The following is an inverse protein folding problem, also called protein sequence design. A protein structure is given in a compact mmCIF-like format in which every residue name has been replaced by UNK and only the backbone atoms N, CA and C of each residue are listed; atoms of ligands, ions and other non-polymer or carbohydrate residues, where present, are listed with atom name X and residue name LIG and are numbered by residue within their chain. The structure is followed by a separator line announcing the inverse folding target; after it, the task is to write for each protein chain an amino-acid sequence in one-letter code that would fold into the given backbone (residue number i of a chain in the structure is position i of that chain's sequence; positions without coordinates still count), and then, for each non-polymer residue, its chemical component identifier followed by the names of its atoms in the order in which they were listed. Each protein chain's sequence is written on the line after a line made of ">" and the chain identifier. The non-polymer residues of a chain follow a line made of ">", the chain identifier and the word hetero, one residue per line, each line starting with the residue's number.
data_IF_700829859072
#
_entry.id   IF_700829859072
#
_cell.length_a   1.000
_cell.length_b   1.000
_cell.length_c   1.000
_cell.angle_alpha   90.00
_cell.angle_beta   90.00
_cell.angle_gamma   90.00
#
_symmetry.space_group_name_H-M   'P 1'
#
loop_
_entity.id
_entity.type
_entity.pdbx_description
1 polymer ?
#
# COMPACT_ATOMS: atom_id res chain seq x y z
N UNK A 1 42.85 -31.11 -5.92
CA UNK A 1 42.11 -30.62 -4.46
C UNK A 1 40.63 -29.96 -4.41
N UNK A 2 39.45 -30.04 -5.02
CA UNK A 2 38.32 -29.67 -5.19
C UNK A 2 38.24 -28.54 -4.01
N UNK A 3 37.71 -27.64 -3.64
CA UNK A 3 37.67 -26.65 -2.96
C UNK A 3 36.25 -26.36 -3.30
N UNK A 4 35.26 -27.02 -2.38
CA UNK A 4 33.87 -27.09 -2.62
C UNK A 4 33.64 -25.70 -2.05
N UNK A 5 33.59 -24.21 -2.67
CA UNK A 5 33.45 -22.87 -2.32
C UNK A 5 31.90 -23.18 -1.57
N UNK A 6 32.21 -23.04 -0.20
CA UNK A 6 31.03 -23.33 1.21
C UNK A 6 29.69 -22.42 0.41
N UNK A 7 28.63 -22.75 -0.03
CA UNK A 7 27.18 -22.43 -0.44
C UNK A 7 27.05 -21.15 1.05
N UNK A 8 27.16 -19.99 0.50
CA UNK A 8 26.79 -18.79 1.61
C UNK A 8 25.84 -19.31 2.30
N UNK A 9 25.84 -18.92 3.57
CA UNK A 9 25.02 -18.71 4.51
C UNK A 9 23.55 -17.91 4.09
N UNK A 10 22.65 -18.71 4.51
CA UNK A 10 21.26 -18.00 4.05
C UNK A 10 21.65 -17.01 5.13
N UNK A 11 21.23 -15.91 4.32
CA UNK A 11 21.25 -14.21 5.08
C UNK A 11 20.00 -14.46 6.30
N UNK A 12 19.79 -14.41 7.72
CA UNK A 12 18.95 -14.82 8.21
C UNK A 12 18.04 -13.87 8.31
N UNK A 13 16.34 -13.98 8.46
CA UNK A 13 15.42 -13.65 8.09
C UNK A 13 15.66 -12.58 9.07
N UNK A 14 16.23 -12.70 10.43
CA UNK A 14 16.33 -11.57 11.59
C UNK A 14 17.33 -9.96 11.30
N UNK A 15 17.64 -9.82 10.12
CA UNK A 15 19.05 -8.96 9.87
C UNK A 15 18.33 -7.81 8.87
N UNK A 16 17.39 -8.48 7.82
CA UNK A 16 16.19 -7.69 7.10
C UNK A 16 15.54 -6.52 8.21
N UNK A 17 15.02 -6.96 8.97
CA UNK A 17 14.23 -5.99 10.19
C UNK A 17 14.83 -4.77 10.38
N UNK A 18 16.01 -5.40 10.84
CA UNK A 18 17.03 -3.98 11.36
C UNK A 18 16.91 -2.74 10.16
N UNK A 19 16.39 -2.75 8.84
CA UNK A 19 16.98 -1.79 7.82
C UNK A 19 15.17 -1.52 7.50
N UNK A 20 14.47 -2.18 8.11
CA UNK A 20 12.70 -1.18 7.85
C UNK A 20 13.09 0.27 8.11
N UNK A 21 12.11 1.03 7.26
CA UNK A 21 12.18 2.43 8.04
C UNK A 21 10.88 2.61 9.20
N UNK A 22 10.80 2.15 10.47
CA UNK A 22 9.54 2.75 11.13
C UNK A 22 9.40 3.80 11.04
N UNK A 23 9.85 4.77 10.84
CA UNK A 23 9.29 6.07 10.52
C UNK A 23 8.14 6.47 9.71
N UNK A 24 8.31 5.65 8.49
CA UNK A 24 7.00 5.52 7.31
C UNK A 24 5.94 5.82 8.00
N UNK A 25 5.59 4.21 8.78
CA UNK A 25 4.34 4.18 9.38
C UNK A 25 3.38 5.33 10.14
N UNK A 26 4.35 6.49 10.02
CA UNK A 26 3.93 7.34 10.65
C UNK A 26 3.07 8.16 9.85
N UNK A 27 3.15 8.30 8.55
CA UNK A 27 2.65 8.79 7.63
C UNK A 27 1.23 8.93 7.45
N UNK A 28 0.48 7.59 7.52
CA UNK A 28 -0.67 7.17 7.59
C UNK A 28 -1.29 8.33 8.84
N UNK A 29 -1.02 8.37 10.22
CA UNK A 29 -1.34 8.49 11.25
C UNK A 29 -1.14 10.41 11.17
N UNK A 30 -0.15 10.80 10.70
CA UNK A 30 -0.07 12.04 10.65
C UNK A 30 -1.03 12.91 9.23
N UNK A 31 -0.99 11.99 8.58
CA UNK A 31 -2.49 12.23 7.18
C UNK A 31 -3.67 12.59 8.19
N UNK A 32 -3.99 11.41 8.79
CA UNK A 32 -5.25 11.54 9.91
C UNK A 32 -5.45 12.95 10.71
N UNK A 33 -3.72 12.79 11.55
CA UNK A 33 -3.76 13.93 12.11
C UNK A 33 -4.15 15.31 11.88
N UNK A 34 -3.37 15.57 10.87
CA UNK A 34 -3.44 16.79 9.65
C UNK A 34 -5.33 16.97 9.17
N UNK A 35 -5.36 15.84 9.41
CA UNK A 35 -6.91 16.28 8.59
C UNK A 35 -7.65 16.95 9.81
N UNK A 36 -7.76 16.07 11.38
CA UNK A 36 -8.69 16.17 12.23
C UNK A 36 -8.50 18.24 13.09
N UNK A 37 -6.75 18.45 12.52
CA UNK A 37 -6.68 19.47 12.89
C UNK A 37 -7.34 20.79 11.42
N UNK A 38 -7.53 20.03 10.56
CA UNK A 38 -7.97 21.04 9.03
C UNK A 38 -9.53 20.84 9.55
N UNK A 39 -10.11 19.57 9.70
CA UNK A 39 -11.97 19.64 10.47
C UNK A 39 -12.28 20.94 10.98
N UNK A 40 -11.04 21.37 12.28
CA UNK A 40 -11.73 22.36 12.86
C UNK A 40 -10.97 23.37 12.37
N UNK A 41 -10.43 24.16 11.98
CA UNK A 41 -9.71 25.38 11.31
C UNK A 41 -10.35 25.89 9.82
N UNK A 42 -11.22 24.42 8.94
CA UNK A 42 -11.67 24.93 8.03
C UNK A 42 -12.90 24.19 7.69
N UNK A 43 -13.73 25.46 7.28
CA UNK A 43 -15.40 24.81 7.30
C UNK A 43 -15.66 24.26 5.80
N UNK A 44 -14.80 24.12 4.67
CA UNK A 44 -14.82 23.57 3.83
C UNK A 44 -14.65 22.00 3.58
N UNK A 45 -13.59 22.02 5.10
CA UNK A 45 -13.36 20.29 5.77
C UNK A 45 -14.11 19.49 4.67
N UNK A 46 -15.53 19.58 5.16
CA UNK A 46 -16.81 18.40 5.26
C UNK A 46 -17.08 17.86 3.05
N UNK A 47 -16.35 18.95 2.19
CA UNK A 47 -15.98 19.17 0.78
C UNK A 47 -14.63 18.32 0.53
N UNK A 48 -14.04 17.83 1.44
CA UNK A 48 -12.61 17.50 1.18
C UNK A 48 -13.09 15.97 0.67
N UNK A 49 -13.99 15.30 1.29
CA UNK A 49 -14.17 13.80 0.91
C UNK A 49 -14.15 14.07 -0.55
N UNK A 50 -15.34 14.78 -1.15
CA UNK A 50 -15.98 14.81 -2.44
C UNK A 50 -15.00 15.14 -3.50
N UNK A 51 -13.91 16.18 -3.10
CA UNK A 51 -12.49 16.56 -3.69
C UNK A 51 -11.52 15.64 -3.84
N UNK A 52 -11.23 14.49 -2.57
CA UNK A 52 -10.75 13.26 -2.78
C UNK A 52 -11.07 12.31 -3.91
N UNK A 53 -12.35 11.90 -3.81
CA UNK A 53 -12.99 10.79 -4.32
C UNK A 53 -12.48 10.94 -5.64
N UNK A 54 -12.71 11.88 -6.29
CA UNK A 54 -12.57 12.37 -7.83
C UNK A 54 -11.12 11.73 -8.03
N UNK A 55 -10.03 12.18 -7.43
CA UNK A 55 -8.45 11.61 -8.29
C UNK A 55 -8.20 10.59 -7.47
N UNK A 56 -9.21 9.60 -6.41
CA UNK A 56 -9.05 8.48 -5.61
C UNK A 56 -8.66 7.39 -6.85
N UNK A 57 -9.71 6.84 -7.94
CA UNK A 57 -9.04 5.81 -8.86
C UNK A 57 -8.18 6.16 -9.35
N UNK A 58 -7.84 7.47 -9.85
CA UNK A 58 -6.31 7.50 -10.80
C UNK A 58 -5.08 7.12 -10.31
N UNK A 59 -4.99 7.28 -9.14
CA UNK A 59 -3.94 7.19 -7.63
C UNK A 59 -3.53 5.95 -8.41
N UNK A 60 -4.02 5.08 -7.73
CA UNK A 60 -3.56 3.13 -7.67
C UNK A 60 -3.31 2.97 -9.38
N UNK A 61 -4.35 3.56 -10.11
CA UNK A 61 -4.32 3.67 -11.84
C UNK A 61 -2.55 3.90 -11.98
N UNK A 62 -2.43 4.80 -12.11
CA UNK A 62 -1.31 5.09 -12.12
C UNK A 62 0.44 4.16 -11.46
N UNK A 63 -0.54 4.12 -10.65
CA UNK A 63 0.88 2.99 -9.60
C UNK A 63 0.93 1.74 -10.11
N UNK A 64 -0.45 1.23 -10.97
CA UNK A 64 -0.83 -0.36 -11.55
C UNK A 64 0.32 -0.18 -12.82
N UNK A 65 0.37 0.91 -13.66
CA UNK A 65 0.85 1.06 -14.99
C UNK A 65 2.49 0.93 -14.54
N UNK A 66 2.97 2.20 -13.52
CA UNK A 66 4.24 1.99 -13.33
C UNK A 66 4.64 0.23 -12.87
N UNK A 67 3.77 -0.34 -12.16
CA UNK A 67 4.33 -1.47 -11.90
C UNK A 67 4.05 -2.42 -12.93
N UNK A 68 3.33 -2.58 -13.86
CA UNK A 68 2.94 -3.38 -14.88
C UNK A 68 3.96 -3.17 -16.09
N UNK A 69 3.99 -2.05 -16.20
CA UNK A 69 5.80 -1.91 -17.00
C UNK A 69 7.46 -2.00 -16.91
N UNK A 70 7.55 -1.94 -15.39
CA UNK A 70 8.26 -2.43 -14.29
C UNK A 70 8.17 -4.16 -14.61
N UNK A 71 7.14 -4.86 -14.09
CA UNK A 71 7.17 -6.15 -14.62
C UNK A 71 7.89 -6.38 -15.78
N UNK A 72 6.83 -5.73 -16.91
CA UNK A 72 7.09 -6.30 -18.46
C UNK A 72 8.94 -6.32 -18.19
N UNK A 73 9.13 -5.12 -18.38
CA UNK A 73 10.87 -4.77 -18.26
C UNK A 73 12.02 -5.96 -17.72
N UNK A 74 11.56 -6.19 -15.98
CA UNK A 74 12.40 -6.45 -14.97
C UNK A 74 11.79 -8.44 -14.80
N UNK A 75 11.06 -8.88 -15.80
CA UNK A 75 10.27 -10.10 -15.18
C UNK A 75 9.77 -10.53 -14.34
N UNK A 76 10.11 -9.34 -12.96
CA UNK A 76 9.63 -9.76 -11.96
C UNK A 76 8.44 -9.93 -11.29
N UNK A 77 7.73 -11.12 -10.85
CA UNK A 77 6.64 -11.50 -10.32
C UNK A 77 5.99 -10.67 -9.25
N UNK A 78 6.77 -10.05 -7.98
CA UNK A 78 6.62 -9.29 -7.55
C UNK A 78 5.23 -8.12 -7.85
N UNK A 79 6.33 -7.25 -9.10
CA UNK A 79 5.81 -5.84 -9.42
C UNK A 79 4.59 -6.58 -10.46
N UNK A 80 4.48 -8.02 -10.89
CA UNK A 80 3.08 -8.63 -11.43
C UNK A 80 1.75 -8.02 -10.78
N UNK A 81 2.26 -8.85 -9.34
CA UNK A 81 1.24 -9.05 -8.34
C UNK A 81 0.87 -7.80 -7.80
N UNK A 82 2.08 -6.75 -7.55
CA UNK A 82 1.72 -5.27 -7.26
C UNK A 82 0.66 -4.21 -8.40
N UNK A 83 1.06 -5.07 -9.72
CA UNK A 83 0.25 -4.19 -10.36
C UNK A 83 -1.22 -4.44 -10.64
N UNK A 84 -1.54 -5.81 -10.30
CA UNK A 84 -2.24 -6.18 -10.35
C UNK A 84 -3.56 -6.05 -8.58
N UNK A 85 -2.92 -5.48 -7.79
CA UNK A 85 -3.00 -5.33 -6.67
C UNK A 85 -4.03 -3.82 -6.91
N UNK A 86 -2.83 -2.91 -7.33
CA UNK A 86 -2.83 -1.73 -7.58
C UNK A 86 -4.47 -1.67 -8.65
N UNK A 87 -4.82 -2.65 -9.73
CA UNK A 87 -5.92 -2.63 -10.68
C UNK A 87 -7.09 -2.90 -9.81
N UNK A 88 -6.98 -3.84 -8.94
CA UNK A 88 -7.49 -4.01 -7.65
C UNK A 88 -8.01 -2.75 -6.94
N UNK A 89 -7.21 -2.19 -7.05
CA UNK A 89 -7.98 -0.88 -6.09
C UNK A 89 -8.35 0.24 -6.92
N UNK A 90 -8.42 -0.03 -7.76
CA UNK A 90 -8.57 1.48 -8.55
C UNK A 90 -10.16 1.27 -9.46
N UNK A 91 -10.38 -0.01 -9.38
CA UNK A 91 -11.73 -1.04 -9.33
C UNK A 91 -13.06 -0.76 -8.16
N UNK A 92 -11.89 -0.60 -7.27
CA UNK A 92 -12.58 -0.44 -6.05
C UNK A 92 -13.35 1.09 -5.87
N UNK A 93 -12.84 2.07 -6.31
CA UNK A 93 -13.12 3.70 -6.71
C UNK A 93 -13.88 3.85 -7.44
N UNK A 94 -13.78 3.03 -8.44
CA UNK A 94 -15.20 2.69 -9.18
C UNK A 94 -16.69 2.57 -8.85
N UNK A 95 -16.90 1.99 -7.57
CA UNK A 95 -17.90 1.97 -6.83
C UNK A 95 -18.69 1.08 -7.53
N UNK A 96 -18.46 0.17 -8.09
CA UNK A 96 -19.23 -1.26 -8.57
C UNK A 96 -19.77 -1.47 -7.72
N UNK A 97 -21.01 -2.15 -7.50
CA UNK A 97 -21.54 -2.38 -7.00
C UNK A 97 -21.33 -4.33 -5.97
N UNK A 98 -20.88 -4.98 -6.95
CA UNK A 98 -20.27 -6.12 -6.83
C UNK A 98 -18.75 -6.61 -6.91
N UNK A 99 -18.05 -5.03 -6.43
CA UNK A 99 -16.80 -4.84 -6.70
C UNK A 99 -16.63 -5.15 -4.84
N UNK A 100 -17.52 -4.27 -4.23
CA UNK A 100 -17.39 -4.34 -2.67
C UNK A 100 -17.19 -5.76 -1.91
N UNK A 101 -17.55 -6.68 -2.06
CA UNK A 101 -17.41 -8.19 -1.42
C UNK A 101 -16.78 -8.93 -2.38
N UNK A 102 -16.07 -8.83 -3.62
CA UNK A 102 -15.05 -9.36 -4.79
C UNK A 102 -13.44 -9.27 -4.01
N UNK A 103 -13.24 -8.00 -4.08
CA UNK A 103 -12.32 -7.41 -3.23
C UNK A 103 -11.43 -7.88 -1.77
N UNK A 104 -12.17 -8.38 -0.89
CA UNK A 104 -11.97 -9.18 -0.11
C UNK A 104 -11.88 -10.63 -0.59
N UNK A 105 -12.43 -11.30 -1.12
CA UNK A 105 -11.94 -12.46 -1.38
C UNK A 105 -10.85 -12.52 -2.49
N UNK A 106 -10.49 -11.94 -3.50
CA UNK A 106 -9.34 -11.37 -4.37
C UNK A 106 -8.40 -10.95 -3.30
N UNK A 107 -8.84 -10.17 -2.36
CA UNK A 107 -7.16 -10.47 -1.56
C UNK A 107 -6.62 -11.76 -0.64
N UNK A 108 -7.56 -12.04 -0.18
CA UNK A 108 -7.26 -13.45 0.70
C UNK A 108 -6.74 -14.66 -0.79
N UNK A 109 -7.19 -14.76 -1.97
CA UNK A 109 -6.46 -15.22 -2.83
C UNK A 109 -5.30 -15.17 -3.44
N UNK A 110 -5.24 -13.78 -3.57
CA UNK A 110 -3.97 -13.18 -4.16
C UNK A 110 -2.84 -13.19 -2.44
N UNK A 111 -2.81 -13.22 -1.33
CA UNK A 111 -2.33 -13.85 -0.06
C UNK A 111 -2.02 -15.18 0.15
N UNK A 112 -2.88 -16.01 -0.40
CA UNK A 112 -2.40 -17.55 -0.06
C UNK A 112 -1.58 -17.66 -1.47
N UNK A 113 -1.77 -17.10 -2.74
CA UNK A 113 -1.19 -17.32 -3.61
C UNK A 113 0.34 -16.77 -3.84
N UNK A 114 0.42 -15.58 -2.88
CA UNK A 114 1.83 -15.13 -2.13
C UNK A 114 2.64 -15.94 -1.49
N UNK A 115 2.10 -16.72 -0.43
CA UNK A 115 2.51 -17.43 0.34
C UNK A 115 3.26 -18.90 -0.07
N UNK A 116 2.37 -19.46 -1.47
CA UNK A 116 2.85 -20.64 -2.53
C UNK A 116 3.74 -19.63 -2.99
N UNK A 117 4.15 -18.72 -3.49
CA UNK A 117 4.84 -18.31 -4.37
C UNK A 117 6.09 -17.50 -3.88
N UNK A 118 6.07 -17.39 -2.41
CA UNK A 118 7.47 -16.67 -1.61
C UNK A 118 8.78 -16.62 -1.58
N UNK A 119 9.26 -17.91 -2.22
CA UNK A 119 10.37 -18.19 -2.62
C UNK A 119 11.02 -17.63 -3.96
N UNK A 120 10.25 -17.22 -4.88
CA UNK A 120 10.04 -16.77 -5.91
C UNK A 120 9.95 -15.36 -5.53
N UNK A 121 9.03 -14.44 -4.46
CA UNK A 121 9.03 -13.32 -4.22
C UNK A 121 10.08 -12.75 -3.07
N UNK A 122 10.69 -13.75 -2.62
CA UNK A 122 11.63 -13.03 -1.79
C UNK A 122 13.07 -12.38 -1.89
N UNK A 123 13.23 -12.72 -3.47
CA UNK A 123 14.31 -11.68 -3.86
C UNK A 123 14.43 -10.45 -4.33
N UNK A 124 12.53 -10.33 -4.68
CA UNK A 124 12.32 -8.74 -4.56
C UNK A 124 11.98 -8.23 -3.62
N UNK A 125 12.00 -8.40 -2.26
CA UNK A 125 11.66 -7.83 -1.16
C UNK A 125 13.03 -7.66 -0.26
N UNK A 126 14.25 -8.15 -0.49
CA UNK A 126 15.62 -7.54 -0.03
C UNK A 126 15.44 -6.21 -0.38
N UNK A 127 15.28 -5.12 -0.98
CA UNK A 127 15.46 -4.17 -0.89
C UNK A 127 14.39 -3.26 -0.12
N UNK A 128 15.63 -3.27 0.95
CA UNK A 128 14.81 -2.39 2.20
C UNK A 128 13.79 -1.41 1.93
N UNK A 129 14.28 -0.22 0.97
CA UNK A 129 13.70 1.12 0.81
C UNK A 129 12.21 0.49 0.22
N UNK A 130 12.10 -0.44 -1.07
CA UNK A 130 10.91 -0.24 -1.33
C UNK A 130 10.24 -1.57 -0.13
N UNK A 131 10.93 -2.32 0.32
CA UNK A 131 9.73 -2.92 1.29
C UNK A 131 9.09 -2.16 2.51
N UNK A 132 10.32 -0.94 3.28
CA UNK A 132 9.70 -0.41 4.24
C UNK A 132 8.70 0.63 3.45
N UNK A 133 8.94 1.31 2.14
CA UNK A 133 7.32 1.98 1.76
C UNK A 133 6.42 1.12 1.42
N UNK A 134 6.52 0.15 0.99
CA UNK A 134 5.22 -0.86 0.54
C UNK A 134 4.60 -1.39 2.13
N UNK A 135 5.35 -1.79 3.09
CA UNK A 135 4.81 -1.96 4.26
C UNK A 135 3.76 -0.71 5.14
N UNK A 136 4.44 0.05 4.53
CA UNK A 136 4.06 1.61 5.08
C UNK A 136 2.66 1.93 4.70
N UNK A 137 2.99 1.49 2.78
CA UNK A 137 1.43 1.73 2.66
C UNK A 137 0.74 0.88 2.81
N UNK A 138 0.81 -0.28 3.21
CA UNK A 138 -0.01 -1.52 3.81
C UNK A 138 -0.80 -1.10 5.01
N UNK A 139 0.58 -0.49 5.72
CA UNK A 139 0.04 -0.19 7.11
C UNK A 139 -1.68 1.11 7.08
N UNK A 140 -1.05 2.11 6.31
CA UNK A 140 -2.06 3.44 5.42
C UNK A 140 -3.25 2.66 5.05
N UNK A 141 -3.42 1.85 4.48
CA UNK A 141 -4.58 1.12 3.81
C UNK A 141 -5.53 0.63 5.24
N UNK A 142 -4.84 -0.78 6.20
CA UNK A 142 -5.11 -0.90 7.59
C UNK A 142 -5.89 -0.01 7.80
N UNK A 143 -5.19 1.47 7.94
CA UNK A 143 -5.96 2.66 8.66
C UNK A 143 -6.88 2.75 8.51
N UNK A 144 -6.76 3.69 7.25
CA UNK A 144 -8.04 3.80 6.42
C UNK A 144 -9.39 2.71 6.78
N UNK A 145 -9.35 1.57 6.48
CA UNK A 145 -9.98 0.89 6.47
C UNK A 145 -10.38 0.40 8.23
N UNK A 146 -9.48 0.62 8.92
CA UNK A 146 -10.23 0.59 10.36
C UNK A 146 -10.82 1.98 10.56
N UNK A 147 -10.59 3.09 9.91
CA UNK A 147 -11.57 4.19 10.44
C UNK A 147 -12.54 3.73 9.84
N UNK A 148 -12.73 3.26 8.61
CA UNK A 148 -13.80 2.69 7.85
C UNK A 148 -15.26 2.41 8.65
N UNK A 149 -14.42 1.31 9.41
CA UNK A 149 -15.29 0.33 9.93
C UNK A 149 -15.44 1.26 11.63
N UNK A 150 -15.05 2.52 11.53
CA UNK A 150 -16.12 2.93 12.53
C UNK A 150 -15.26 2.62 14.43
N UNK A 151 -13.85 1.89 14.06
CA UNK A 151 -13.28 1.55 15.35
C UNK A 151 -12.92 2.72 16.66
N UNK A 152 -13.65 3.85 15.73
CA UNK A 152 -13.15 4.97 16.71
C UNK A 152 -14.68 5.46 17.33
N UNK A 153 -15.53 4.97 17.41
CA UNK A 153 -16.73 5.48 17.73
C UNK A 153 -17.21 6.19 18.42
N UNK A 154 -16.31 5.83 19.95
CA UNK A 154 -16.26 6.40 21.11
C UNK A 154 -15.71 7.90 21.55
N UNK A 155 -15.29 8.45 20.12
CA UNK A 155 -14.76 9.67 20.23
C UNK A 155 -15.73 10.79 19.79
N UNK A 156 -15.68 11.97 20.24
CA UNK A 156 -17.19 13.00 20.48
C UNK A 156 -16.57 13.65 18.69
N UNK A 157 -17.88 13.37 17.75
CA UNK A 157 -18.20 14.08 16.78
C UNK A 157 -17.52 13.08 15.65
N UNK A 158 -17.32 11.70 15.77
CA UNK A 158 -16.50 11.11 15.27
C UNK A 158 -17.32 10.84 13.48
N UNK A 159 -18.50 10.59 14.25
CA UNK A 159 -19.88 10.26 12.77
C UNK A 159 -20.06 11.35 12.04
N UNK A 160 -19.70 12.59 12.04
CA UNK A 160 -19.51 13.80 11.13
C UNK A 160 -18.36 13.71 10.86
N UNK A 161 -16.88 12.90 11.21
CA UNK A 161 -15.65 12.83 10.31
C UNK A 161 -15.08 11.96 9.71
N UNK A 162 -15.63 11.22 9.88
CA UNK A 162 -15.06 9.48 10.24
C UNK A 162 -14.98 9.24 8.44
N UNK A 163 -15.79 9.65 7.42
CA UNK A 163 -15.84 9.51 6.17
C UNK A 163 -14.44 10.26 5.42
N UNK A 164 -14.26 11.82 5.58
CA UNK A 164 -12.99 12.30 5.38
C UNK A 164 -12.12 12.04 6.08
N UNK A 165 -11.87 11.64 6.79
CA UNK A 165 -10.54 10.98 7.60
C UNK A 165 -10.07 9.67 6.54
N UNK A 166 -11.45 8.62 6.48
CA UNK A 166 -11.18 7.67 5.73
C UNK A 166 -10.55 7.55 4.34
N UNK A 167 -11.19 9.00 3.37
CA UNK A 167 -10.46 9.39 2.58
C UNK A 167 -9.15 9.95 2.80
N UNK A 168 -8.63 10.60 3.36
CA UNK A 168 -7.42 11.20 3.76
C UNK A 168 -6.69 9.99 3.73
N UNK A 169 -6.71 8.97 4.79
CA UNK A 169 -6.00 7.77 4.73
C UNK A 169 -5.58 7.15 3.79
N UNK A 170 -6.53 6.67 2.92
CA UNK A 170 -6.67 5.71 2.01
C UNK A 170 -5.91 6.59 0.41
N UNK A 171 -6.54 7.95 0.55
CA UNK A 171 -5.44 8.94 -0.77
C UNK A 171 -3.99 8.86 -0.46
N UNK A 172 -3.86 9.12 1.11
CA UNK A 172 -2.03 9.04 1.31
C UNK A 172 -1.50 7.48 0.89
N UNK A 173 -2.13 6.43 1.22
CA UNK A 173 -1.85 5.29 1.44
C UNK A 173 -1.80 4.93 -0.60
N UNK A 174 -2.45 5.50 -1.86
CA UNK A 174 -2.61 5.84 -2.93
C UNK A 174 -1.12 6.26 -3.42
N UNK A 175 -0.86 7.30 -2.62
CA UNK A 175 0.09 7.97 -2.87
C UNK A 175 1.38 7.46 -2.60
N UNK A 176 1.17 6.78 -1.52
CA UNK A 176 2.94 6.03 -0.92
C UNK A 176 2.68 4.72 -1.86
N UNK A 177 1.67 4.09 -2.72
CA UNK A 177 1.68 3.10 -3.07
C UNK A 177 2.23 3.50 -4.87
N UNK A 178 2.18 4.63 -4.91
CA UNK A 178 2.75 5.71 -6.36
C UNK A 178 4.68 5.36 -6.09
N UNK A 179 4.42 6.37 -4.91
CA UNK A 179 5.82 6.63 -4.22
C UNK A 179 6.59 5.05 -4.50
N UNK A 180 6.32 3.97 -3.75
CA UNK A 180 6.67 2.65 -3.62
C UNK A 180 7.05 1.61 -5.07
N UNK A 181 5.90 1.96 -6.27
CA UNK A 181 5.86 1.85 -7.67
C UNK A 181 7.35 2.18 -8.09
N UNK A 182 7.73 3.63 -8.06
CA UNK A 182 8.36 4.19 -8.75
C UNK A 182 9.90 3.43 -8.43
N UNK A 183 9.76 3.38 -6.49
CA UNK A 183 11.18 2.75 -6.11
C UNK A 183 11.31 1.50 -6.36
N UNK A 184 10.28 0.67 -6.69
CA UNK A 184 10.48 -0.73 -7.03
C UNK A 184 10.94 -1.26 -8.87
N UNK A 185 10.35 -0.32 -9.33
CA UNK A 185 10.69 -0.09 -11.13
C UNK A 185 11.82 0.34 -11.29
N UNK A 186 12.75 1.19 -11.04
CA UNK A 186 13.50 1.83 -11.09
C UNK A 186 14.55 0.60 -11.18
N UNK A 187 14.88 -0.74 -10.41
CA UNK A 187 16.16 -1.19 -10.26
C UNK A 187 16.10 -2.41 -11.26
N UNK A 188 16.63 -2.48 -12.40
CA UNK A 188 17.61 -3.18 -13.01
C UNK A 188 18.46 -4.57 -12.34
N UNK A 189 17.87 -5.35 -12.21
CA UNK A 189 19.22 -6.30 -11.52
C UNK A 189 20.14 -6.71 -12.77
N UNK A 190 21.79 -5.71 -12.33
CA UNK A 190 22.43 -5.79 -12.32
C UNK A 190 23.59 -6.90 -11.96
#
# INVERSE_FOLDING_TARGET
>A
MNEQAAAPEPATIKTWWRYVNWWLLLIGPAAVGASIVLSVVYDGFMRLQSDLEVPAPYLPAAAAVIYAVGFARARNPLLGLLAALAVAFSIREFHFDWAGKGIYVMLVAWGVWAVGWRRRLAGPLTDWRHTSWLLATMAAYVLSQVIARRAFRFVPGEDVIHRPLEECAETAAHLMLIVTSLLGSLRRKT
#
